data_IF_838193399092
#
_entry.id   IF_838193399092
#
_cell.length_a   1.000
_cell.length_b   1.000
_cell.length_c   1.000
_cell.angle_alpha   90.00
_cell.angle_beta   90.00
_cell.angle_gamma   90.00
#
_symmetry.space_group_name_H-M   'P 1'
#
loop_
_entity.id
_entity.type
_entity.pdbx_description
1 polymer ?
#
# COMPACT_ATOMS: atom_id res chain seq x y z
N UNK A 1 -20.97 37.78 -56.14
CA UNK A 1 -22.27 38.04 -55.51
C UNK A 1 -21.83 38.06 -54.08
N UNK A 2 -21.58 39.49 -53.41
CA UNK A 2 -22.18 40.27 -53.19
C UNK A 2 -23.34 41.05 -52.56
N UNK A 3 -22.81 41.54 -50.74
CA UNK A 3 -22.57 42.69 -50.61
C UNK A 3 -22.61 42.74 -49.14
N UNK A 4 -21.96 43.18 -48.38
CA UNK A 4 -22.16 44.52 -47.98
C UNK A 4 -22.87 44.57 -46.63
N UNK A 5 -22.57 45.04 -45.24
CA UNK A 5 -22.66 46.19 -44.65
C UNK A 5 -23.65 46.77 -43.73
N UNK A 6 -23.84 47.51 -43.06
CA UNK A 6 -24.14 48.45 -42.34
C UNK A 6 -23.46 48.88 -40.49
N UNK A 7 -22.31 50.01 -40.60
CA UNK A 7 -22.41 50.52 -39.34
C UNK A 7 -23.39 51.56 -38.93
N UNK A 8 -23.90 51.71 -37.57
CA UNK A 8 -24.18 52.86 -37.16
C UNK A 8 -23.49 53.14 -35.84
N UNK A 9 -23.29 54.20 -36.07
CA UNK A 9 -22.27 55.30 -34.53
C UNK A 9 -23.89 56.00 -34.02
N UNK A 10 -23.85 56.34 -32.66
CA UNK A 10 -23.66 57.83 -32.15
C UNK A 10 -24.29 57.45 -30.72
N UNK A 11 -23.23 58.03 -29.99
CA UNK A 11 -22.76 59.09 -29.06
C UNK A 11 -23.56 60.11 -28.24
N UNK A 12 -23.37 60.11 -27.10
CA UNK A 12 -22.63 61.16 -26.27
C UNK A 12 -24.02 61.50 -25.29
N UNK A 13 -24.03 61.59 -23.89
CA UNK A 13 -24.17 62.48 -23.15
C UNK A 13 -23.54 62.63 -22.01
N UNK A 14 -22.75 63.70 -21.35
CA UNK A 14 -21.90 63.62 -20.06
C UNK A 14 -22.94 64.32 -18.99
N UNK A 15 -23.06 63.84 -17.45
CA UNK A 15 -23.40 64.70 -16.57
C UNK A 15 -22.33 64.31 -15.40
N UNK A 16 -21.69 65.30 -14.77
CA UNK A 16 -21.11 66.09 -13.79
C UNK A 16 -21.37 65.53 -12.06
N UNK A 17 -20.48 65.18 -11.71
CA UNK A 17 -19.93 65.44 -9.76
C UNK A 17 -20.77 66.30 -9.46
N UNK A 18 -20.97 66.29 -7.77
CA UNK A 18 -20.55 66.44 -6.87
C UNK A 18 -19.76 66.13 -5.92
N UNK A 19 -18.05 66.75 -5.42
CA UNK A 19 -17.61 66.53 -4.93
C UNK A 19 -18.26 66.15 -3.12
N UNK A 20 -17.84 65.59 -2.36
CA UNK A 20 -17.95 65.43 -1.04
C UNK A 20 -16.40 64.49 0.02
N UNK A 21 -15.79 66.03 -0.07
CA UNK A 21 -14.79 65.59 0.78
C UNK A 21 -14.84 65.32 2.84
N UNK A 22 -14.17 64.33 2.90
CA UNK A 22 -14.42 64.18 4.46
C UNK A 22 -13.18 63.66 4.38
N UNK A 23 -12.74 64.12 5.56
CA UNK A 23 -11.17 65.00 5.80
C UNK A 23 -11.27 63.65 6.84
N UNK A 24 -10.41 62.20 7.01
CA UNK A 24 -9.93 61.66 8.34
C UNK A 24 -8.51 61.26 7.97
N UNK A 25 -7.77 62.66 8.78
CA UNK A 25 -6.51 62.13 9.48
C UNK A 25 -5.98 60.95 10.14
N UNK A 26 -5.28 60.18 9.80
CA UNK A 26 -4.65 58.90 10.09
C UNK A 26 -3.62 59.37 11.05
N UNK A 27 -3.86 58.97 12.15
CA UNK A 27 -2.70 59.54 13.01
C UNK A 27 -1.78 57.81 13.27
N UNK A 28 -0.07 57.67 12.91
CA UNK A 28 0.51 57.04 12.47
C UNK A 28 1.02 56.25 13.88
N UNK A 29 0.12 55.87 14.98
CA UNK A 29 1.46 55.68 16.50
C UNK A 29 0.15 54.14 16.76
N UNK A 30 -0.32 53.53 15.86
CA UNK A 30 -0.97 52.12 16.67
C UNK A 30 -0.54 50.94 15.63
N UNK A 31 0.40 50.65 15.03
CA UNK A 31 0.59 49.08 14.75
C UNK A 31 2.45 48.81 15.17
N UNK A 32 2.11 48.38 16.52
CA UNK A 32 3.60 47.94 17.28
C UNK A 32 2.06 46.87 18.17
N UNK A 33 2.21 45.71 18.04
CA UNK A 33 1.73 44.56 18.33
C UNK A 33 0.79 42.99 18.18
N UNK A 34 1.39 43.23 16.83
CA UNK A 34 0.63 41.62 16.32
C UNK A 34 2.04 41.13 16.35
N UNK A 35 1.90 39.98 17.45
CA UNK A 35 3.07 38.51 17.25
C UNK A 35 2.76 38.05 16.22
N UNK A 36 3.02 37.51 15.14
CA UNK A 36 3.21 36.40 14.59
C UNK A 36 3.04 34.80 15.45
N UNK A 37 2.43 34.48 16.03
CA UNK A 37 1.97 33.20 16.52
C UNK A 37 2.00 32.14 15.69
N UNK A 38 2.37 30.90 15.60
CA UNK A 38 2.61 29.72 15.13
C UNK A 38 3.90 28.48 14.55
N UNK A 39 4.99 29.57 13.85
CA UNK A 39 5.88 29.30 13.28
C UNK A 39 6.92 28.47 14.31
N UNK A 40 6.85 28.67 15.34
CA UNK A 40 8.37 28.25 16.58
C UNK A 40 7.64 27.22 17.39
N UNK A 41 6.08 27.39 18.11
CA UNK A 41 5.78 26.44 18.31
C UNK A 41 6.05 25.06 17.61
N UNK A 42 5.37 24.96 16.22
CA UNK A 42 5.68 23.74 15.40
C UNK A 42 6.80 23.31 15.00
N UNK A 43 7.71 24.34 14.84
CA UNK A 43 9.10 23.83 14.94
C UNK A 43 10.02 23.08 16.47
N UNK A 44 9.08 23.71 17.54
CA UNK A 44 9.54 23.00 18.65
C UNK A 44 9.25 21.70 19.10
N UNK A 45 7.91 21.22 18.25
CA UNK A 45 7.09 19.85 18.30
C UNK A 45 7.64 19.23 17.60
N UNK A 46 8.08 19.69 16.32
CA UNK A 46 8.84 18.63 15.16
C UNK A 46 10.27 19.06 15.51
N UNK A 47 10.51 19.69 16.42
CA UNK A 47 12.07 19.43 16.67
C UNK A 47 12.43 17.74 17.87
N UNK A 48 10.99 18.16 18.80
CA UNK A 48 11.20 17.38 19.98
C UNK A 48 10.34 15.82 19.55
N UNK A 49 9.49 16.02 19.05
CA UNK A 49 9.33 14.45 17.50
C UNK A 49 10.13 13.96 17.04
N UNK A 50 11.26 14.95 16.22
CA UNK A 50 12.53 14.00 15.69
C UNK A 50 13.22 13.73 16.60
N UNK A 51 13.60 14.44 18.03
CA UNK A 51 14.44 13.81 18.48
C UNK A 51 13.75 12.49 19.58
N UNK A 52 12.45 12.52 19.55
CA UNK A 52 11.85 11.05 20.59
C UNK A 52 11.71 10.35 19.37
N UNK A 53 11.69 10.41 17.89
CA UNK A 53 11.89 9.37 16.74
C UNK A 53 13.06 8.58 16.59
N UNK A 54 14.15 9.62 16.98
CA UNK A 54 15.77 9.32 16.75
C UNK A 54 16.55 8.77 18.15
N UNK A 55 15.90 8.59 18.78
CA UNK A 55 16.45 7.53 20.06
C UNK A 55 15.53 6.95 20.43
N UNK A 56 14.31 6.31 20.06
CA UNK A 56 13.41 5.58 19.08
C UNK A 56 14.02 4.67 18.26
N UNK A 57 14.75 4.79 17.34
CA UNK A 57 15.47 4.13 16.05
C UNK A 57 17.26 4.39 16.59
N UNK A 58 17.66 3.74 17.85
CA UNK A 58 18.94 3.88 18.14
C UNK A 58 19.16 2.27 18.38
N UNK A 59 18.04 1.59 18.88
CA UNK A 59 17.11 0.03 18.67
C UNK A 59 17.27 -0.67 17.11
N UNK A 60 17.14 0.45 16.48
CA UNK A 60 16.82 -0.04 15.02
C UNK A 60 18.23 -0.62 14.22
N UNK A 61 18.69 -2.03 14.22
CA UNK A 61 19.78 -2.41 13.62
C UNK A 61 19.60 -2.77 12.30
N UNK A 62 20.07 -1.72 11.31
CA UNK A 62 20.13 -1.94 9.50
C UNK A 62 20.21 -3.19 9.44
N UNK A 63 21.07 -4.20 10.02
CA UNK A 63 22.23 -5.24 9.47
C UNK A 63 20.92 -6.82 9.39
N UNK A 64 19.87 -6.28 10.32
CA UNK A 64 18.51 -7.26 10.01
C UNK A 64 17.85 -7.09 9.05
N UNK A 65 17.41 -5.76 8.63
CA UNK A 65 16.89 -5.15 7.29
C UNK A 65 17.12 -6.03 5.95
N UNK A 66 18.23 -6.87 5.68
CA UNK A 66 18.75 -7.30 4.44
C UNK A 66 17.65 -8.52 4.05
N UNK A 67 16.64 -8.75 4.84
CA UNK A 67 15.08 -9.59 4.28
C UNK A 67 14.74 -8.80 3.11
N UNK A 68 14.76 -7.62 2.85
CA UNK A 68 13.99 -6.98 2.23
C UNK A 68 14.39 -7.16 0.41
N UNK A 69 15.62 -7.39 0.69
CA UNK A 69 16.15 -7.73 -1.03
C UNK A 69 17.44 -8.57 -0.72
N UNK A 70 17.52 -9.77 -0.87
CA UNK A 70 18.86 -11.04 -1.21
C UNK A 70 18.97 -10.27 -2.47
N UNK A 71 20.00 -10.02 -2.49
CA UNK A 71 21.21 -10.30 -3.82
C UNK A 71 20.75 -11.46 -4.17
N UNK A 72 20.54 -11.94 -5.63
CA UNK A 72 20.74 -13.07 -5.95
C UNK A 72 22.04 -13.55 -6.37
N UNK A 73 23.31 -13.12 -5.60
CA UNK A 73 24.52 -13.14 -6.14
C UNK A 73 25.36 -14.14 -5.18
N UNK A 74 25.28 -14.58 -3.97
CA UNK A 74 26.05 -15.13 -3.20
C UNK A 74 25.56 -16.79 -2.63
N UNK A 75 25.47 -17.97 -3.40
CA UNK A 75 25.38 -19.29 -2.77
C UNK A 75 26.86 -19.41 -2.81
N UNK A 76 27.89 -19.72 -1.73
CA UNK A 76 28.50 -20.49 -1.50
C UNK A 76 28.92 -20.70 0.30
N UNK A 77 28.58 -21.99 0.52
CA UNK A 77 28.89 -22.20 2.12
C UNK A 77 27.84 -23.12 3.25
N UNK A 78 28.19 -23.79 2.69
CA UNK A 78 27.24 -25.37 4.14
C UNK A 78 28.27 -25.35 5.17
N UNK A 79 27.31 -25.11 6.60
CA UNK A 79 27.99 -25.77 7.75
C UNK A 79 26.61 -26.53 8.24
N UNK A 80 26.71 -27.40 7.77
CA UNK A 80 26.04 -27.98 9.29
C UNK A 80 26.09 -28.07 10.78
N UNK A 81 25.22 -27.83 10.96
CA UNK A 81 25.05 -27.92 12.60
C UNK A 81 24.01 -28.72 13.26
N UNK A 82 24.36 -29.89 13.76
CA UNK A 82 23.72 -31.51 14.34
C UNK A 82 22.93 -30.58 15.50
N UNK A 83 21.63 -31.26 15.63
CA UNK A 83 20.56 -31.23 16.86
C UNK A 83 20.79 -31.96 18.23
N UNK A 84 20.82 -31.42 19.04
CA UNK A 84 20.11 -31.84 20.53
C UNK A 84 18.93 -31.64 20.96
N UNK A 85 17.98 -32.39 20.94
CA UNK A 85 17.11 -32.88 22.06
C UNK A 85 17.04 -32.76 23.42
N UNK A 86 16.43 -31.53 24.32
CA UNK A 86 15.99 -32.22 25.19
C UNK A 86 14.79 -31.85 26.00
N UNK A 87 13.88 -32.24 25.71
CA UNK A 87 12.24 -32.81 26.43
C UNK A 87 12.89 -32.15 28.12
N UNK A 88 11.57 -31.36 28.27
CA UNK A 88 10.96 -31.36 29.56
C UNK A 88 9.75 -31.20 29.53
N UNK A 89 8.50 -31.87 29.96
CA UNK A 89 6.96 -31.51 30.08
C UNK A 89 6.87 -30.82 31.22
N UNK A 90 5.65 -29.98 31.07
CA UNK A 90 4.94 -29.34 32.02
C UNK A 90 3.68 -29.18 31.43
N UNK A 91 2.94 -30.25 31.56
CA UNK A 91 1.25 -29.95 31.18
C UNK A 91 0.44 -28.73 32.67
N UNK A 92 -0.09 -28.03 32.30
CA UNK A 92 -0.89 -27.19 32.76
C UNK A 92 -2.54 -27.00 31.48
N UNK A 93 -3.48 -27.82 32.29
CA UNK A 93 -4.68 -27.82 31.83
C UNK A 93 -6.02 -26.60 32.28
N UNK A 94 -6.41 -25.22 31.97
CA UNK A 94 -7.33 -25.15 32.11
C UNK A 94 -8.75 -25.43 31.21
N UNK A 95 -9.72 -25.34 31.23
CA UNK A 95 -10.85 -25.54 30.83
C UNK A 95 -11.50 -24.11 30.54
N UNK A 96 -11.62 -23.60 29.28
CA UNK A 96 -12.14 -22.70 28.71
C UNK A 96 -13.33 -23.43 27.44
N UNK A 97 -14.63 -23.45 28.09
CA UNK A 97 -15.66 -23.97 26.94
C UNK A 97 -15.97 -22.91 26.27
N UNK A 98 -15.18 -22.65 25.18
CA UNK A 98 -15.85 -22.07 23.91
C UNK A 98 -16.95 -22.02 23.54
N UNK A 99 -17.97 -20.86 23.68
CA UNK A 99 -19.75 -21.14 22.84
C UNK A 99 -19.40 -20.56 21.57
N UNK A 100 -18.70 -22.16 20.56
CA UNK A 100 -19.38 -21.80 19.63
C UNK A 100 -20.37 -21.24 19.44
N UNK A 101 -20.40 -20.12 18.21
CA UNK A 101 -22.16 -19.22 17.52
C UNK A 101 -22.56 -20.60 16.52
N UNK A 102 -23.18 -20.96 16.74
CA UNK A 102 -23.77 -21.68 15.37
C UNK A 102 -23.64 -20.78 14.17
N UNK A 103 -23.02 -20.56 13.22
CA UNK A 103 -22.32 -19.82 12.24
C UNK A 103 -23.93 -20.31 11.01
N UNK A 104 -24.49 -19.33 10.71
CA UNK A 104 -25.51 -19.63 9.64
C UNK A 104 -25.19 -20.55 9.38
N UNK A 105 -26.49 -21.32 8.35
CA UNK A 105 -26.42 -22.31 8.09
C UNK A 105 -25.85 -21.83 6.60
N UNK A 106 -24.86 -22.62 5.73
CA UNK A 106 -24.52 -22.56 4.03
C UNK A 106 -25.92 -22.31 3.70
N UNK A 107 -25.78 -21.24 2.26
CA UNK A 107 -26.21 -21.22 0.92
C UNK A 107 -26.66 -22.58 0.57
N UNK A 108 -27.73 -23.05 -0.10
CA UNK A 108 -27.66 -24.58 -0.07
C UNK A 108 -27.08 -24.25 -1.80
N UNK A 109 -25.99 -25.25 -2.27
CA UNK A 109 -24.76 -26.06 -2.52
C UNK A 109 -25.70 -25.26 -4.30
N UNK A 110 -24.68 -24.09 -4.75
CA UNK A 110 -23.96 -24.24 -6.09
C UNK A 110 -22.53 -25.31 -6.19
N UNK A 111 -22.93 -26.07 -7.06
CA UNK A 111 -22.02 -27.38 -7.05
C UNK A 111 -20.16 -26.65 -7.31
N UNK A 112 -19.69 -26.99 -5.96
CA UNK A 112 -18.61 -26.36 -5.46
C UNK A 112 -17.64 -25.78 -6.39
N UNK A 113 -17.36 -24.32 -6.63
CA UNK A 113 -16.22 -24.30 -7.13
C UNK A 113 -15.10 -24.61 -6.33
N UNK A 114 -14.08 -25.31 -6.58
CA UNK A 114 -12.76 -25.48 -6.17
C UNK A 114 -11.54 -25.10 -6.69
N UNK A 115 -10.61 -23.98 -6.56
CA UNK A 115 -9.74 -23.57 -7.19
C UNK A 115 -8.92 -24.61 -7.53
N UNK A 116 -8.24 -24.89 -8.95
CA UNK A 116 -7.10 -25.41 -9.11
C UNK A 116 -6.63 -25.17 -10.19
N UNK A 117 -5.54 -24.16 -9.88
CA UNK A 117 -4.50 -23.59 -10.73
C UNK A 117 -3.32 -23.77 -11.37
N UNK A 118 -3.18 -23.59 -12.48
CA UNK A 118 -2.02 -24.22 -13.35
C UNK A 118 -1.35 -22.99 -14.09
N UNK A 119 -0.01 -23.02 -14.35
CA UNK A 119 0.81 -22.37 -15.09
C UNK A 119 0.37 -22.40 -16.47
N UNK A 120 -0.20 -20.86 -16.94
CA UNK A 120 -0.63 -20.82 -18.51
C UNK A 120 0.69 -19.98 -18.92
N UNK A 121 1.47 -19.34 -18.85
CA UNK A 121 2.39 -18.62 -19.16
C UNK A 121 3.28 -17.71 -18.11
N UNK A 122 4.01 -17.56 -18.84
CA UNK A 122 5.33 -16.94 -18.37
C UNK A 122 6.17 -16.23 -19.11
N UNK A 123 6.35 -14.88 -18.72
CA UNK A 123 7.11 -13.60 -19.45
C UNK A 123 8.09 -12.74 -18.53
N UNK A 124 8.69 -12.28 -18.95
CA UNK A 124 9.82 -11.32 -18.51
C UNK A 124 9.45 -9.96 -18.30
N UNK A 125 9.26 -9.57 -17.20
CA UNK A 125 8.16 -7.76 -17.13
C UNK A 125 9.37 -7.15 -17.23
N UNK A 126 10.42 -7.27 -16.21
CA UNK A 126 11.18 -6.36 -15.93
C UNK A 126 13.04 -6.47 -15.50
N UNK A 127 13.71 -5.26 -16.02
CA UNK A 127 14.95 -5.52 -15.63
C UNK A 127 15.44 -5.97 -14.51
N UNK A 128 14.36 -5.43 -13.20
CA UNK A 128 14.99 -5.55 -11.85
C UNK A 128 13.38 -6.09 -11.05
N UNK A 129 13.66 -6.14 -9.76
CA UNK A 129 12.72 -6.49 -9.08
C UNK A 129 11.25 -6.06 -8.87
N UNK A 130 10.09 -6.42 -9.15
CA UNK A 130 8.58 -6.19 -9.50
C UNK A 130 8.19 -5.70 -8.06
N UNK A 131 7.81 -4.77 -7.18
CA UNK A 131 7.30 -4.55 -6.05
C UNK A 131 5.84 -4.67 -6.02
N UNK A 132 5.26 -4.66 -6.32
CA UNK A 132 4.20 -3.67 -6.93
C UNK A 132 3.46 -3.72 -8.01
N UNK A 133 1.98 -4.65 -8.22
CA UNK A 133 1.06 -5.02 -9.30
C UNK A 133 -0.20 -4.79 -8.92
N UNK A 134 -0.80 -4.41 -9.89
CA UNK A 134 -2.59 -3.47 -9.37
C UNK A 134 -3.18 -4.18 -10.73
N UNK A 135 -4.51 -4.85 -10.88
CA UNK A 135 -5.15 -4.80 -11.63
C UNK A 135 -5.89 -3.30 -11.91
N UNK A 136 -5.59 -3.13 -13.41
CA UNK A 136 -6.57 -1.73 -13.72
C UNK A 136 -8.26 -1.33 -14.68
N UNK A 137 -8.75 -0.93 -14.34
CA UNK A 137 -10.39 -0.97 -14.45
C UNK A 137 -10.47 -1.07 -15.81
N UNK A 138 -9.70 -1.48 -17.14
CA UNK A 138 -9.49 -1.60 -18.23
C UNK A 138 -9.18 -3.02 -18.54
N UNK A 139 -8.73 -4.06 -17.29
CA UNK A 139 -8.41 -5.16 -17.32
C UNK A 139 -6.92 -5.67 -17.73
N UNK A 140 -6.13 -4.49 -17.69
CA UNK A 140 -4.82 -4.78 -18.23
C UNK A 140 -3.83 -4.88 -16.30
N UNK A 141 -2.48 -5.20 -16.24
CA UNK A 141 -2.40 -5.20 -15.25
C UNK A 141 -0.76 -3.95 -15.56
N UNK A 142 -0.57 -3.42 -14.08
CA UNK A 142 0.37 -1.89 -13.77
C UNK A 142 0.86 -2.64 -13.33
N UNK A 143 2.48 -2.60 -13.16
CA UNK A 143 3.42 -2.96 -12.75
C UNK A 143 4.75 -1.86 -12.41
N UNK A 144 5.41 -2.00 -10.47
CA UNK A 144 6.08 -1.21 -10.37
C UNK A 144 7.49 -1.71 -10.15
N UNK A 145 8.45 -1.42 -10.84
CA UNK A 145 9.75 -2.30 -10.36
C UNK A 145 10.88 -1.35 -9.46
N UNK A 146 12.00 -1.87 -9.65
CA UNK A 146 13.17 -1.71 -8.88
C UNK A 146 13.79 -0.36 -10.13
N UNK A 147 13.38 -0.72 -10.99
CA UNK A 147 14.26 -0.17 -12.89
C UNK A 147 13.71 0.80 -12.86
N UNK A 148 12.93 1.54 -12.02
CA UNK A 148 12.71 2.96 -12.14
C UNK A 148 11.56 2.77 -13.13
N UNK A 149 10.78 1.91 -13.75
CA UNK A 149 9.47 2.05 -14.77
C UNK A 149 8.07 1.15 -14.15
N UNK A 150 6.92 2.19 -14.58
CA UNK A 150 6.27 1.44 -14.45
C UNK A 150 5.73 0.69 -15.90
N UNK A 151 5.04 -0.64 -16.03
CA UNK A 151 4.78 -0.83 -17.04
C UNK A 151 3.27 -1.09 -17.08
N UNK A 152 2.54 -1.30 -18.26
CA UNK A 152 0.92 -1.59 -18.67
C UNK A 152 1.12 -3.13 -19.58
N UNK A 153 0.15 -3.74 -19.29
CA UNK A 153 0.57 -4.88 -19.89
C UNK A 153 -0.92 -5.53 -20.38
N UNK A 154 -0.92 -6.07 -21.18
CA UNK A 154 -2.21 -7.18 -21.96
C UNK A 154 -2.29 -8.59 -21.22
N UNK A 155 -2.48 -8.89 -20.95
CA UNK A 155 -2.34 -10.38 -20.33
C UNK A 155 -2.64 -11.17 -21.51
N UNK A 156 -3.70 -10.60 -22.29
CA UNK A 156 -4.16 -11.88 -23.15
C UNK A 156 -3.32 -11.80 -24.58
N UNK A 157 -2.45 -10.77 -25.08
CA UNK A 157 -1.20 -10.86 -25.80
C UNK A 157 0.44 -11.00 -24.90
N UNK A 158 0.32 -10.65 -23.54
CA UNK A 158 1.57 -10.80 -23.11
C UNK A 158 2.20 -9.05 -23.27
N UNK A 159 1.75 -8.61 -24.29
CA UNK A 159 2.66 -7.34 -24.85
C UNK A 159 2.74 -6.17 -23.50
N UNK A 160 3.97 -5.63 -23.41
CA UNK A 160 4.09 -4.19 -22.64
C UNK A 160 3.27 -3.52 -23.88
N UNK A 161 2.19 -2.74 -23.53
CA UNK A 161 1.80 -1.73 -24.27
C UNK A 161 2.15 -0.11 -23.86
N UNK A 162 2.66 -0.02 -22.69
CA UNK A 162 2.99 0.86 -22.03
C UNK A 162 4.36 1.33 -21.21
N UNK A 163 5.37 1.97 -21.44
CA UNK A 163 6.28 2.26 -20.14
C UNK A 163 6.71 3.83 -19.99
N UNK A 164 6.23 3.77 -18.87
CA UNK A 164 6.35 5.27 -17.91
C UNK A 164 7.89 5.01 -17.31
N UNK A 165 8.45 6.15 -17.54
CA UNK A 165 10.35 5.99 -16.95
C UNK A 165 9.84 7.21 -15.35
N UNK A 166 10.08 6.28 -14.60
CA UNK A 166 10.55 7.03 -13.00
C UNK A 166 11.39 7.48 -13.00
N UNK A 167 11.66 8.57 -11.81
CA UNK A 167 13.25 8.73 -11.10
C UNK A 167 13.71 8.04 -10.22
N UNK A 168 12.73 7.11 -9.28
CA UNK A 168 13.21 6.47 -8.60
C UNK A 168 12.26 5.02 -8.89
N UNK A 169 12.72 4.02 -7.39
CA UNK A 169 12.12 2.74 -7.74
C UNK A 169 11.02 2.97 -7.56
N UNK A 170 10.15 2.22 -7.71
CA UNK A 170 8.60 2.15 -7.74
C UNK A 170 7.95 1.43 -6.94
N UNK A 171 7.45 1.46 -5.58
CA UNK A 171 7.05 0.57 -3.98
C UNK A 171 5.56 0.27 -4.09
N UNK A 172 4.90 1.24 -5.17
CA UNK A 172 3.65 1.18 -4.49
C UNK A 172 2.59 1.44 -6.10
N UNK A 173 1.67 0.68 -6.38
CA UNK A 173 0.32 1.88 -7.69
C UNK A 173 -0.61 2.11 -6.90
N UNK A 174 -1.45 2.41 -7.41
CA UNK A 174 -3.28 3.06 -7.05
C UNK A 174 -3.71 3.50 -8.26
N UNK A 175 -4.57 2.75 -9.02
CA UNK A 175 -5.48 3.42 -9.69
C UNK A 175 -6.27 4.26 -9.27
N UNK A 176 -6.31 6.02 -9.02
CA UNK A 176 -7.23 6.89 -8.63
C UNK A 176 -8.04 6.50 -9.17
N UNK A 177 -7.91 6.87 -10.75
CA UNK A 177 -9.09 7.33 -11.27
C UNK A 177 -9.15 6.33 -12.65
N UNK A 178 -10.25 5.96 -13.70
CA UNK A 178 -9.60 5.23 -14.84
C UNK A 178 -8.48 6.01 -16.03
N UNK A 179 -7.99 5.28 -16.30
CA UNK A 179 -6.32 5.98 -16.65
C UNK A 179 -5.24 6.88 -15.84
N UNK A 180 -5.81 6.73 -15.07
CA UNK A 180 -5.21 7.83 -13.59
C UNK A 180 -4.66 6.63 -12.87
N UNK A 181 -2.76 7.06 -12.77
CA UNK A 181 -2.28 6.01 -11.95
C UNK A 181 -1.47 7.21 -10.54
N UNK A 182 -1.29 6.61 -9.98
CA UNK A 182 -0.51 7.19 -8.36
C UNK A 182 0.79 5.65 -8.46
N UNK A 183 1.98 6.28 -8.50
CA UNK A 183 3.16 5.83 -8.13
C UNK A 183 3.78 6.12 -6.69
N UNK A 184 4.20 5.57 -5.79
CA UNK A 184 4.94 5.96 -4.77
C UNK A 184 6.69 5.12 -5.04
N UNK A 185 7.34 6.50 -5.12
CA UNK A 185 9.10 6.29 -5.59
C UNK A 185 9.69 6.82 -4.28
N UNK A 186 11.16 5.87 -4.45
CA UNK A 186 11.84 6.56 -3.78
C UNK A 186 13.52 6.33 -4.64
N UNK A 187 13.57 7.93 -4.65
CA UNK A 187 15.62 8.05 -5.40
C UNK A 187 16.67 7.84 -4.82
N UNK A 188 16.55 7.22 -3.46
CA UNK A 188 17.66 7.40 -2.71
C UNK A 188 18.35 6.47 -3.10
N UNK A 189 19.65 6.62 -3.16
CA UNK A 189 20.73 5.78 -3.48
C UNK A 189 20.63 4.53 -3.10
N UNK A 190 20.96 3.28 -3.59
CA UNK A 190 21.16 1.87 -2.98
C UNK A 190 21.98 1.73 -1.93
N UNK A 191 23.04 2.87 -1.57
CA UNK A 191 24.24 2.90 -0.94
C UNK A 191 24.04 3.91 0.63
N UNK A 192 22.58 4.70 0.64
CA UNK A 192 22.41 5.24 1.99
C UNK A 192 21.93 3.64 2.67
N UNK A 193 22.54 3.67 3.62
CA UNK A 193 22.07 2.71 4.59
C UNK A 193 21.49 3.75 5.46
N UNK A 194 21.98 4.74 5.76
CA UNK A 194 22.10 6.02 7.65
C UNK A 194 20.44 6.93 6.97
N UNK A 195 19.39 6.27 8.07
CA UNK A 195 18.10 6.86 7.32
C UNK A 195 18.54 8.83 7.93
N UNK A 196 19.17 8.98 8.41
CA UNK A 196 19.77 10.27 8.83
C UNK A 196 19.82 11.07 7.27
N UNK A 197 20.79 10.50 6.10
CA UNK A 197 21.19 10.90 4.89
C UNK A 197 19.77 10.66 3.83
N UNK A 198 18.97 10.32 4.20
CA UNK A 198 17.64 10.09 3.35
C UNK A 198 17.07 11.29 3.08
N UNK A 199 16.94 12.26 2.06
CA UNK A 199 16.62 13.37 1.73
C UNK A 199 15.05 12.86 1.75
N UNK A 200 13.95 13.77 2.42
CA UNK A 200 12.51 14.02 2.16
C UNK A 200 12.02 14.03 0.73
N UNK A 201 12.80 14.87 0.26
CA UNK A 201 12.75 15.38 -1.47
C UNK A 201 12.88 13.89 -2.07
N UNK A 202 13.58 12.82 -1.77
CA UNK A 202 13.61 11.81 -2.33
C UNK A 202 12.37 11.09 -2.69
N UNK A 203 11.67 11.20 -1.53
CA UNK A 203 10.74 10.18 -1.37
C UNK A 203 9.15 10.93 -1.67
N UNK A 204 8.31 10.60 -3.03
CA UNK A 204 7.26 10.60 -3.70
C UNK A 204 6.55 10.39 -3.84
N UNK A 205 5.24 10.58 -4.23
CA UNK A 205 3.80 9.86 -4.92
C UNK A 205 3.28 10.94 -6.22
N UNK A 206 3.69 10.56 -7.55
CA UNK A 206 3.64 11.11 -8.31
C UNK A 206 1.89 10.72 -9.21
N UNK A 207 1.36 11.29 -9.93
CA UNK A 207 0.61 11.37 -10.27
C UNK A 207 0.62 11.34 -12.46
N UNK A 208 0.18 10.11 -13.30
CA UNK A 208 0.48 9.98 -13.76
C UNK A 208 -0.82 9.85 -14.58
N UNK A 209 -0.81 10.61 -16.61
CA UNK A 209 -2.02 10.24 -17.46
C UNK A 209 -1.74 9.14 -17.91
N UNK A 210 -2.66 7.81 -18.06
CA UNK A 210 -1.57 6.68 -18.82
C UNK A 210 -2.39 6.98 -20.39
N UNK A 211 -3.36 8.53 -20.72
CA UNK A 211 -3.44 8.20 -22.01
C UNK A 211 -2.54 9.52 -22.75
N UNK A 212 -1.49 10.62 -21.89
CA UNK A 212 -0.62 11.28 -21.90
C UNK A 212 0.41 11.04 -21.04
N UNK A 213 1.48 10.02 -21.29
CA UNK A 213 2.56 9.88 -20.22
C UNK A 213 3.88 10.16 -20.16
N UNK A 214 3.79 10.91 -20.61
CA UNK A 214 5.34 11.77 -21.26
C UNK A 214 6.03 12.28 -19.75
N UNK A 215 5.16 13.07 -19.20
CA UNK A 215 5.47 13.17 -17.76
C UNK A 215 4.57 13.62 -16.51
N UNK A 216 4.66 13.35 -15.44
CA UNK A 216 3.76 12.83 -14.24
C UNK A 216 2.96 14.93 -14.25
N UNK A 217 2.04 14.41 -13.64
CA UNK A 217 0.81 15.58 -14.13
C UNK A 217 1.32 16.28 -12.47
N UNK A 218 1.27 16.13 -11.01
CA UNK A 218 2.04 16.23 -10.07
C UNK A 218 2.58 15.46 -9.59
N UNK A 219 3.37 15.80 -8.52
CA UNK A 219 3.99 14.79 -6.92
C UNK A 219 3.59 15.83 -6.04
N UNK A 220 3.23 14.64 -4.83
CA UNK A 220 2.78 14.91 -3.86
C UNK A 220 4.11 14.56 -2.58
N UNK A 221 4.54 15.41 -2.04
CA UNK A 221 5.78 15.37 -0.99
C UNK A 221 5.05 15.54 0.28
N UNK A 222 6.07 14.76 1.17
CA UNK A 222 5.17 15.14 2.71
C UNK A 222 6.06 13.91 3.62
N UNK A 223 6.32 12.39 3.21
CA UNK A 223 6.38 11.41 3.73
C UNK A 223 7.87 12.00 4.15
N UNK A 224 8.52 10.86 5.03
CA UNK A 224 10.63 11.46 5.24
C UNK A 224 11.16 9.78 5.04
N UNK A 225 10.44 8.98 4.87
CA UNK A 225 10.97 8.16 4.34
C UNK A 225 10.23 7.01 3.48
N UNK A 226 10.47 5.87 2.80
CA UNK A 226 9.87 5.55 1.95
C UNK A 226 8.44 4.69 2.00
N UNK A 227 7.26 5.21 1.09
CA UNK A 227 6.09 5.25 0.92
C UNK A 227 5.53 3.45 0.50
N UNK A 228 4.87 2.88 1.15
CA UNK A 228 5.06 1.00 1.32
C UNK A 228 3.67 1.09 0.64
N UNK A 229 2.43 1.95 0.75
CA UNK A 229 1.29 1.17 0.02
C UNK A 229 0.79 2.66 0.03
N UNK A 230 -0.38 2.32 -1.30
CA UNK A 230 -1.44 3.94 -1.61
C UNK A 230 -2.86 3.04 -1.77
N UNK A 231 -3.91 3.60 -0.86
CA UNK A 231 -5.30 3.40 -0.97
C UNK A 231 -5.87 4.50 -1.26
N UNK A 232 -7.12 4.02 -2.33
CA UNK A 232 -7.42 4.98 -2.76
C UNK A 232 -8.86 4.95 -1.16
N UNK A 233 -9.13 6.34 -0.77
CA UNK A 233 -10.06 6.24 0.12
C UNK A 233 -11.73 6.50 -0.21
N UNK A 234 -11.71 7.60 -0.98
CA UNK A 234 -12.84 7.70 -1.97
C UNK A 234 -12.19 8.42 -3.20
N UNK A 235 -13.57 8.88 -3.93
CA UNK A 235 -13.44 9.81 -5.02
C UNK A 235 -12.63 10.59 -4.88
N UNK A 236 -12.21 11.71 -4.38
CA UNK A 236 -11.30 12.56 -3.98
C UNK A 236 -10.25 12.49 -2.78
N UNK A 237 -9.96 11.53 -1.91
CA UNK A 237 -8.87 11.29 -1.10
C UNK A 237 -8.35 10.32 -1.23
N UNK A 238 -7.15 10.03 -1.18
CA UNK A 238 -6.45 9.02 -1.38
C UNK A 238 -5.36 8.63 0.17
N UNK A 239 -5.28 7.98 0.83
CA UNK A 239 -4.05 7.43 1.88
C UNK A 239 -2.78 6.72 1.14
N UNK A 240 -1.92 7.04 2.00
CA UNK A 240 -0.20 6.19 1.96
C UNK A 240 0.22 6.16 3.20
N UNK A 241 0.76 4.67 3.64
CA UNK A 241 1.86 4.97 4.52
C UNK A 241 2.90 4.76 4.40
N UNK A 242 3.95 4.42 5.34
CA UNK A 242 5.52 5.04 5.21
C UNK A 242 6.59 4.30 6.24
N UNK A 243 7.37 3.95 5.81
CA UNK A 243 8.37 3.62 6.92
C UNK A 243 8.54 4.54 8.24
N UNK A 244 8.38 5.69 7.79
CA UNK A 244 8.59 6.77 8.90
C UNK A 244 7.65 6.63 10.09
N UNK A 245 6.35 5.88 9.50
CA UNK A 245 5.39 5.15 10.77
C UNK A 245 4.25 5.87 10.39
N UNK A 246 3.61 7.36 9.51
CA UNK A 246 2.92 7.56 9.98
C UNK A 246 1.85 7.37 8.37
N UNK A 247 0.58 7.53 8.29
CA UNK A 247 -0.21 7.34 7.10
C UNK A 247 -0.02 9.00 7.14
N UNK A 248 -0.27 9.76 5.54
CA UNK A 248 -0.84 10.58 5.11
C UNK A 248 -1.86 10.41 4.26
N UNK A 249 -3.06 11.45 4.42
CA UNK A 249 -4.19 11.51 4.02
C UNK A 249 -4.09 13.11 2.99
N UNK A 250 -4.17 12.48 1.29
CA UNK A 250 -4.53 13.42 0.88
C UNK A 250 -5.51 13.67 -0.37
N UNK A 251 -5.74 15.07 -0.02
CA UNK A 251 -6.71 15.67 -1.55
C UNK A 251 -6.34 15.71 -2.76
N UNK A 252 -6.87 14.74 -3.69
CA UNK A 252 -6.03 14.70 -5.00
C UNK A 252 -6.15 16.04 -5.49
N UNK A 253 -7.38 16.38 -5.93
CA UNK A 253 -7.71 17.93 -6.23
C UNK A 253 -6.94 19.01 -6.10
N UNK A 254 -6.82 19.40 -4.81
CA UNK A 254 -6.46 20.50 -3.78
C UNK A 254 -4.56 19.81 -4.04
N UNK A 255 -3.90 18.97 -4.36
CA UNK A 255 -2.45 18.40 -4.52
C UNK A 255 -1.95 19.10 -3.05
N UNK A 256 -2.54 18.32 -1.91
CA UNK A 256 -2.29 18.67 -0.64
C UNK A 256 -2.74 17.69 0.33
N UNK A 257 -1.52 17.20 1.15
CA UNK A 257 -1.64 16.44 2.48
C UNK A 257 -3.14 17.49 3.74
N UNK A 258 -4.21 16.86 3.54
CA UNK A 258 -5.30 17.21 4.27
C UNK A 258 -5.34 16.40 6.07
N UNK A 259 -4.32 15.15 6.78
CA UNK A 259 -4.71 14.53 7.45
C UNK A 259 -3.87 13.80 7.74
N UNK A 260 -3.11 13.48 8.93
CA UNK A 260 -2.31 12.65 9.62
C UNK A 260 -2.65 11.56 10.27
N UNK A 261 -2.44 10.58 9.74
CA UNK A 261 -2.66 8.85 10.98
C UNK A 261 -1.36 9.00 11.29
N UNK A 262 -1.21 9.11 13.01
CA UNK A 262 0.07 8.96 13.61
C UNK A 262 -0.66 7.73 15.22
N UNK A 263 0.56 6.70 15.85
CA UNK A 263 0.38 5.99 16.45
C UNK A 263 0.89 4.91 16.03
N UNK A 264 1.46 4.02 14.95
CA UNK A 264 2.57 3.04 15.07
C UNK A 264 3.90 3.33 15.42
N UNK A 265 4.51 2.54 16.14
CA UNK A 265 5.73 2.84 16.62
C UNK A 265 6.87 2.15 15.84
N UNK A 266 6.58 1.57 14.74
CA UNK A 266 7.54 1.23 13.30
C UNK A 266 6.64 1.67 11.99
N UNK A 267 7.83 1.18 10.98
CA UNK A 267 7.25 1.20 9.75
C UNK A 267 5.90 0.25 9.72
N UNK A 268 5.08 1.42 8.90
CA UNK A 268 3.66 0.80 8.56
C UNK A 268 4.18 0.06 6.42
N UNK A 269 3.89 -1.22 6.59
CA UNK A 269 4.31 -2.01 5.20
C UNK A 269 2.96 -2.14 4.70
N UNK A 270 1.72 -2.45 5.17
CA UNK A 270 0.59 -2.87 4.57
C UNK A 270 -0.62 -1.85 4.76
N UNK A 271 -1.44 -1.35 3.93
CA UNK A 271 -2.72 -0.78 4.08
C UNK A 271 -3.80 -1.58 3.31
N UNK A 272 -4.84 -1.17 3.56
CA UNK A 272 -6.40 -1.85 2.81
C UNK A 272 -7.45 -0.37 3.53
N UNK A 273 -8.17 -0.55 2.49
CA UNK A 273 -9.33 -0.05 3.02
C UNK A 273 -10.61 -1.33 2.85
N UNK A 274 -11.30 -0.91 4.10
CA UNK A 274 -11.99 -2.18 4.46
C UNK A 274 -13.80 -1.91 3.80
N UNK A 275 -14.26 -2.70 4.20
CA UNK A 275 -15.51 -2.43 3.57
C UNK A 275 -16.44 -1.49 4.16
N UNK A 276 -16.27 -1.52 4.75
CA UNK A 276 -17.36 0.05 5.75
C UNK A 276 -16.26 0.97 5.59
N UNK A 277 -15.08 1.28 4.53
CA UNK A 277 -14.93 2.28 4.26
C UNK A 277 -13.63 2.97 5.46
N UNK A 278 -13.32 2.39 6.46
CA UNK A 278 -11.72 2.39 7.34
C UNK A 278 -11.10 1.90 6.77
N UNK A 279 -9.76 2.30 7.39
CA UNK A 279 -8.69 1.97 6.98
C UNK A 279 -8.08 0.91 7.63
N UNK A 280 -7.24 -0.37 7.23
CA UNK A 280 -6.61 -1.33 8.53
C UNK A 280 -5.35 -0.88 7.66
N UNK A 281 -4.47 -0.71 8.63
CA UNK A 281 -2.94 -0.89 8.68
C UNK A 281 -2.26 -1.81 9.26
N UNK A 282 -1.12 -2.35 8.56
CA UNK A 282 -0.24 -3.46 9.84
C UNK A 282 1.57 -3.01 9.45
N UNK A 283 2.13 -3.18 10.75
CA UNK A 283 3.27 -2.65 10.64
C UNK A 283 4.24 -3.72 11.25
N UNK A 284 5.25 -3.14 10.91
CA UNK A 284 6.66 -4.01 11.63
C UNK A 284 6.56 -3.74 12.85
N UNK A 285 5.91 -2.96 14.06
CA UNK A 285 5.66 -3.17 15.32
C UNK A 285 4.82 -4.42 15.60
N UNK A 286 4.41 -5.55 14.94
CA UNK A 286 3.63 -6.40 14.59
C UNK A 286 1.77 -5.47 15.01
N UNK A 287 1.63 -5.05 14.95
CA UNK A 287 0.15 -4.62 15.46
C UNK A 287 -0.51 -4.45 13.78
N UNK A 288 -1.64 -4.35 14.07
CA UNK A 288 -2.55 -4.24 13.26
C UNK A 288 -3.72 -2.99 13.63
N UNK A 289 -3.80 -1.84 13.38
CA UNK A 289 -4.58 -0.59 13.70
C UNK A 289 -5.61 -0.37 12.31
N UNK A 290 -7.18 -0.04 13.42
CA UNK A 290 -7.97 0.22 12.09
C UNK A 290 -8.36 1.56 12.75
N UNK A 291 -8.45 2.42 11.36
CA UNK A 291 -8.32 4.34 12.02
C UNK A 291 -9.67 4.35 10.61
N UNK A 292 -10.35 5.51 11.40
CA UNK A 292 -11.44 6.51 11.01
C UNK A 292 -10.36 7.55 10.34
N UNK A 293 -10.41 7.99 9.39
CA UNK A 293 -9.57 8.71 8.19
C UNK A 293 -10.36 9.89 8.08
N UNK A 294 -11.59 10.01 8.30
CA UNK A 294 -12.51 10.95 8.31
C UNK A 294 -11.94 12.43 9.58
N UNK A 295 -12.03 11.20 10.48
CA UNK A 295 -12.33 11.93 12.02
C UNK A 295 -10.87 11.79 12.54
N UNK A 296 -9.92 11.41 11.27
CA UNK A 296 -8.37 10.88 12.05
C UNK A 296 -8.20 10.53 13.47
N UNK A 297 -8.42 9.17 13.69
CA UNK A 297 -8.46 8.73 14.50
C UNK A 297 -8.20 6.98 14.59
N UNK A 298 -7.57 6.39 15.27
CA UNK A 298 -7.06 5.25 15.68
C UNK A 298 -8.66 4.80 16.49
N UNK A 299 -9.28 3.87 15.56
CA UNK A 299 -9.90 2.79 16.58
C UNK A 299 -10.24 1.67 16.83
N UNK A 300 -9.20 1.11 16.70
CA UNK A 300 -8.32 0.11 17.27
C UNK A 300 -7.58 -0.46 17.45
N UNK A 301 -6.06 -0.70 18.00
CA UNK A 301 -5.17 -1.71 17.70
C UNK A 301 -5.38 -2.86 18.39
N UNK A 302 -4.78 -4.50 18.02
CA UNK A 302 -4.43 -5.19 18.36
C UNK A 302 -3.30 -5.85 17.99
N UNK A 303 -2.52 -6.63 18.45
CA UNK A 303 -1.41 -7.86 18.53
C UNK A 303 -1.72 -8.35 17.29
N UNK A 304 -1.06 -8.27 16.03
CA UNK A 304 -1.00 -8.99 15.08
C UNK A 304 -0.55 -10.47 14.63
N UNK A 305 0.56 -10.41 13.95
CA UNK A 305 1.35 -12.00 14.04
C UNK A 305 2.78 -11.45 14.94
N UNK A 306 3.30 -12.30 15.47
CA UNK A 306 4.77 -12.23 16.43
C UNK A 306 5.51 -11.69 15.40
N UNK A 307 5.59 -11.37 13.93
CA UNK A 307 6.42 -10.72 13.73
C UNK A 307 5.63 -9.72 12.05
N UNK A 308 6.23 -8.87 11.82
CA UNK A 308 6.16 -7.80 10.90
C UNK A 308 5.57 -8.28 9.75
N UNK A 309 4.26 -7.25 9.93
CA UNK A 309 3.10 -7.25 9.31
C UNK A 309 3.40 -7.09 8.06
N UNK A 310 3.11 -7.70 6.40
CA UNK A 310 3.73 -7.55 5.53
C UNK A 310 2.61 -7.01 4.34
N UNK A 311 1.44 -8.21 4.51
CA UNK A 311 0.46 -7.62 3.90
C UNK A 311 -1.48 -7.89 4.43
N UNK A 312 -1.96 -7.36 4.01
CA UNK A 312 -3.15 -7.43 4.58
C UNK A 312 -4.44 -7.69 3.29
N UNK A 313 -5.20 -8.37 3.76
CA UNK A 313 -6.84 -8.71 2.85
C UNK A 313 -8.14 -8.54 3.83
N UNK A 314 -9.01 -7.75 3.49
CA UNK A 314 -10.18 -8.47 3.76
C UNK A 314 -11.39 -8.80 2.78
N UNK A 315 -11.63 -10.30 3.66
CA UNK A 315 -12.79 -11.00 2.66
C UNK A 315 -14.19 -10.09 2.08
N UNK A 316 -13.95 -9.96 1.18
CA UNK A 316 -15.67 -9.52 0.61
C UNK A 316 -16.84 -10.65 0.36
N UNK A 317 -17.37 -10.92 1.79
CA UNK A 317 -17.84 -12.03 1.82
C UNK A 317 -19.10 -11.31 3.50
N UNK A 318 -19.81 -12.41 3.59
CA UNK A 318 -20.46 -11.92 5.05
C UNK A 318 -19.79 -11.76 6.42
N UNK A 319 -19.14 -12.68 6.07
CA UNK A 319 -17.87 -12.72 7.64
C UNK A 319 -17.26 -11.40 7.90
N UNK A 320 -16.63 -10.56 6.30
CA UNK A 320 -15.71 -9.24 6.53
C UNK A 320 -14.68 -10.06 7.28
N UNK A 321 -13.50 -10.84 7.47
CA UNK A 321 -12.80 -11.36 7.69
C UNK A 321 -11.82 -10.61 7.53
N UNK A 322 -10.74 -10.05 8.07
CA UNK A 322 -9.52 -9.72 7.62
C UNK A 322 -8.14 -10.76 8.12
N UNK A 323 -7.75 -10.85 7.22
CA UNK A 323 -5.89 -11.49 6.92
C UNK A 323 -4.78 -10.83 6.89
N UNK A 324 -3.74 -11.54 7.67
CA UNK A 324 -2.69 -10.65 7.54
C UNK A 324 -1.85 -11.97 7.40
N UNK A 325 -0.55 -11.38 6.45
CA UNK A 325 0.35 -12.27 6.37
C UNK A 325 1.94 -11.23 6.66
N UNK A 326 2.87 -12.24 7.32
CA UNK A 326 3.91 -12.25 8.40
C UNK A 326 5.06 -12.56 7.83
N UNK A 327 6.02 -11.79 8.26
CA UNK A 327 7.68 -12.50 8.63
C UNK A 327 7.63 -13.51 9.22
N UNK A 328 7.09 -13.85 9.91
CA UNK A 328 6.81 -15.52 10.51
C UNK A 328 6.43 -16.24 10.38
N UNK A 329 6.11 -16.03 9.01
CA UNK A 329 5.46 -17.41 7.80
C UNK A 329 4.34 -17.59 8.05
N UNK A 330 3.41 -17.01 9.44
CA UNK A 330 2.34 -17.07 9.13
C UNK A 330 1.10 -16.23 8.35
N UNK A 331 -0.30 -17.39 8.29
CA UNK A 331 -1.12 -15.96 7.86
C UNK A 331 -2.32 -16.37 9.03
N UNK A 332 -2.47 -15.13 9.61
CA UNK A 332 -4.35 -15.14 10.28
C UNK A 332 -5.34 -14.67 9.85
N UNK A 333 -6.27 -15.22 10.51
CA UNK A 333 -7.40 -14.33 10.17
C UNK A 333 -8.39 -14.75 11.43
N UNK A 334 -8.81 -13.34 10.96
CA UNK A 334 -9.24 -12.10 12.37
C UNK A 334 -10.62 -11.91 12.59
N UNK A 335 -11.74 -12.31 13.70
CA UNK A 335 -12.84 -11.13 13.20
C UNK A 335 -12.82 -10.58 14.00
N UNK A 336 -13.12 -9.35 13.69
CA UNK A 336 -12.86 -7.92 14.04
C UNK A 336 -11.42 -7.72 14.57
N UNK A 337 -11.10 -8.14 16.01
CA UNK A 337 -9.71 -7.67 16.40
C UNK A 337 -9.40 -9.08 17.18
N UNK A 338 -9.75 -10.36 16.94
CA UNK A 338 -9.54 -12.08 17.51
C UNK A 338 -9.24 -12.66 16.63
N UNK A 339 -8.10 -12.97 16.63
CA UNK A 339 -7.36 -14.12 16.06
C UNK A 339 -8.54 -15.28 16.10
N UNK A 340 -8.91 -16.05 14.96
CA UNK A 340 -9.52 -17.45 15.00
C UNK A 340 -9.14 -18.43 14.63
N UNK A 341 -7.99 -17.70 13.27
CA UNK A 341 -7.25 -19.29 13.23
C UNK A 341 -5.52 -18.46 12.82
N UNK A 342 -5.01 -19.73 13.09
CA UNK A 342 -3.56 -19.68 11.66
C UNK A 342 -3.52 -20.44 10.72
N UNK A 343 -2.95 -20.08 9.56
CA UNK A 343 -2.87 -20.88 8.54
C UNK A 343 -1.06 -20.88 8.34
N UNK A 344 -0.46 -22.54 8.60
CA UNK A 344 0.54 -22.57 8.55
C UNK A 344 1.00 -23.81 7.49
N UNK A 345 2.27 -22.95 6.78
CA UNK A 345 2.03 -24.01 5.90
C UNK A 345 3.64 -23.21 4.66
N UNK A 346 3.51 -22.00 4.54
CA UNK A 346 4.51 -21.50 3.95
C UNK A 346 6.36 -21.42 4.76
N UNK A 347 7.18 -21.69 4.34
CA UNK A 347 8.43 -21.33 4.93
C UNK A 347 9.18 -20.70 5.21
N UNK A 348 8.52 -19.80 4.64
CA UNK A 348 9.19 -18.02 4.69
C UNK A 348 8.11 -17.25 4.51
N UNK A 349 8.52 -15.77 5.00
CA UNK A 349 7.66 -14.34 4.70
C UNK A 349 6.53 -14.85 3.55
N UNK A 350 5.31 -14.01 4.65
CA UNK A 350 3.90 -13.84 3.24
C UNK A 350 4.09 -12.65 3.04
N UNK A 351 4.18 -12.34 1.93
CA UNK A 351 4.00 -11.07 0.71
C UNK A 351 2.89 -10.27 0.45
N UNK A 352 2.17 -11.15 -0.10
CA UNK A 352 0.93 -10.59 -0.98
C UNK A 352 -0.04 -11.85 -0.38
N UNK A 353 -1.36 -11.02 -0.25
CA UNK A 353 -2.55 -12.32 -0.21
C UNK A 353 -3.91 -11.46 -1.09
N UNK A 354 -4.33 -12.30 -1.99
CA UNK A 354 -5.41 -11.94 -2.51
C UNK A 354 -6.59 -12.98 -2.18
N UNK A 355 -7.70 -12.46 -2.02
CA UNK A 355 -9.18 -13.32 -1.78
C UNK A 355 -9.78 -13.60 -3.77
N UNK A 356 -9.99 -14.69 -3.82
CA UNK A 356 -10.19 -15.74 -5.24
C UNK A 356 -11.51 -15.76 -5.12
N UNK A 357 -11.88 -14.82 -6.04
CA UNK A 357 -13.26 -13.84 -6.29
C UNK A 357 -14.18 -14.01 -4.82
N UNK A 358 -15.69 -13.86 -5.47
CA UNK A 358 -16.17 -13.69 -3.93
C UNK A 358 -16.48 -15.07 -3.02
N UNK A 359 -15.85 -16.40 -3.03
CA UNK A 359 -15.52 -17.23 -2.39
C UNK A 359 -14.64 -16.75 -1.46
N UNK A 360 -14.83 -18.25 -0.27
CA UNK A 360 -13.89 -18.29 0.74
C UNK A 360 -12.56 -18.85 0.85
N UNK A 361 -11.69 -18.66 -0.59
CA UNK A 361 -10.69 -19.06 -1.18
C UNK A 361 -9.87 -18.17 -1.05
N UNK A 362 -8.58 -17.66 -0.52
CA UNK A 362 -7.31 -16.72 -0.81
C UNK A 362 -5.90 -17.41 -1.48
N UNK A 363 -5.41 -16.61 -2.50
CA UNK A 363 -4.13 -17.02 -2.75
C UNK A 363 -2.69 -16.24 -1.70
N UNK A 364 -1.87 -17.05 -1.56
CA UNK A 364 -1.13 -16.24 -0.99
C UNK A 364 0.40 -16.41 -1.48
N UNK A 365 1.06 -15.17 -1.78
CA UNK A 365 2.50 -15.29 -1.91
C UNK A 365 3.81 -14.98 -1.17
N UNK A 366 4.63 -16.12 -1.33
CA UNK A 366 5.26 -16.02 -0.16
C UNK A 366 7.04 -15.77 -1.16
N UNK A 367 8.16 -15.46 -0.17
CA UNK A 367 9.21 -15.65 0.06
C UNK A 367 9.91 -17.01 -0.45
N UNK A 368 9.34 -18.05 0.13
CA UNK A 368 9.58 -19.50 -0.17
C UNK A 368 9.54 -20.39 -1.94
N UNK A 369 9.10 -19.36 -2.43
CA UNK A 369 9.32 -19.04 -3.99
C UNK A 369 7.39 -20.01 -4.28
N UNK A 370 6.65 -20.07 -3.48
CA UNK A 370 5.64 -20.75 -3.83
C UNK A 370 4.34 -19.45 -3.81
N UNK A 371 3.04 -19.77 -4.08
CA UNK A 371 1.79 -19.54 -3.98
C UNK A 371 1.09 -20.45 -3.70
N UNK A 372 0.09 -20.25 -2.30
CA UNK A 372 -0.68 -21.62 -2.06
C UNK A 372 -2.15 -20.57 -1.72
N UNK A 373 -2.78 -21.82 -2.18
CA UNK A 373 -4.27 -22.00 -2.31
C UNK A 373 -4.93 -22.04 -1.12
N UNK A 374 -5.56 -21.92 0.34
CA UNK A 374 -6.06 -21.68 1.32
C UNK A 374 -8.03 -21.70 0.65
N UNK A 375 -8.31 -22.66 1.50
CA UNK A 375 -9.89 -22.43 1.86
C UNK A 375 -10.02 -22.52 3.32
N UNK A 376 -10.57 -21.41 3.19
CA UNK A 376 -11.09 -20.85 4.94
C UNK A 376 -12.32 -21.41 5.55
N UNK A 377 -13.20 -21.87 4.47
CA UNK A 377 -14.20 -22.69 5.50
C UNK A 377 -13.49 -24.06 6.29
N UNK A 378 -12.99 -24.78 5.52
CA UNK A 378 -11.92 -25.62 6.38
C UNK A 378 -10.64 -25.55 7.11
N UNK A 379 -10.10 -23.97 6.69
CA UNK A 379 -8.71 -23.40 7.23
C UNK A 379 -7.74 -24.57 6.40
N UNK A 380 -7.76 -24.29 5.65
CA UNK A 380 -6.56 -25.94 4.98
C UNK A 380 -6.36 -24.85 3.72
N UNK A 381 -4.79 -25.37 3.48
CA UNK A 381 -3.97 -25.30 1.84
C UNK A 381 -4.62 -26.51 1.06
N UNK A 382 -5.12 -26.08 0.14
CA UNK A 382 -5.94 -27.08 -0.77
C UNK A 382 -4.47 -27.28 -2.09
N UNK A 383 -3.97 -26.37 -2.14
CA UNK A 383 -3.53 -26.37 -3.22
C UNK A 383 -1.55 -25.71 -3.02
N UNK A 384 -0.29 -25.88 -3.50
CA UNK A 384 -0.06 -25.21 -3.60
C UNK A 384 1.21 -25.29 -4.88
N UNK A 385 1.35 -23.76 -5.72
CA UNK A 385 1.88 -23.38 -6.93
C UNK A 385 3.13 -23.24 -6.87
N UNK A 386 3.91 -23.97 -7.82
CA UNK A 386 5.29 -24.12 -7.93
C UNK A 386 5.69 -23.53 -9.34
N UNK A 387 6.98 -23.12 -9.24
CA UNK A 387 7.03 -22.26 -10.79
C UNK A 387 7.48 -20.83 -11.19
N UNK A 388 7.82 -20.03 -10.09
CA UNK A 388 9.05 -18.82 -9.74
C UNK A 388 10.33 -19.81 -9.45
N UNK A 389 11.32 -18.75 -9.65
CA UNK A 389 12.80 -19.70 -9.32
C UNK A 389 13.11 -18.77 -8.24
N UNK A 390 12.33 -17.52 -7.63
CA UNK A 390 12.87 -16.60 -6.23
C UNK A 390 11.52 -16.59 -5.66
N UNK A 391 12.01 -15.20 -4.69
CA UNK A 391 10.97 -15.27 -4.10
C UNK A 391 9.44 -14.33 -4.44
N UNK A 392 8.57 -14.84 -4.45
CA UNK A 392 7.17 -14.17 -5.08
C UNK A 392 6.66 -12.97 -4.42
N UNK A 393 6.86 -11.83 -4.46
CA UNK A 393 6.59 -10.81 -4.43
C UNK A 393 4.95 -10.20 -4.13
N UNK A 394 4.23 -10.63 -5.18
CA UNK A 394 3.11 -10.19 -5.52
C UNK A 394 2.13 -11.40 -6.11
N UNK A 395 0.68 -11.03 -5.55
CA UNK A 395 -0.31 -12.51 -6.61
C UNK A 395 -1.43 -11.06 -6.27
N UNK A 396 -2.13 -10.97 -7.19
CA UNK A 396 -3.73 -10.60 -7.69
C UNK A 396 -4.53 -11.86 -7.99
N UNK A 397 -6.06 -11.55 -7.64
CA UNK A 397 -7.12 -12.52 -8.47
C UNK A 397 -7.66 -11.51 -9.42
N UNK A 398 -7.54 -11.56 -10.84
CA UNK A 398 -8.03 -10.96 -12.22
C UNK A 398 -9.45 -11.19 -12.53
N UNK A 399 -9.57 -10.20 -12.87
CA UNK A 399 -11.11 -10.23 -13.23
C UNK A 399 -11.86 -11.24 -14.30
N UNK A 400 -10.56 -11.57 -15.08
CA UNK A 400 -11.03 -12.71 -16.10
C UNK A 400 -10.86 -13.87 -15.55
N UNK A 401 -10.41 -14.33 -13.95
CA UNK A 401 -10.41 -15.24 -13.48
C UNK A 401 -9.22 -16.39 -13.56
N UNK A 402 -8.30 -15.26 -13.72
CA UNK A 402 -6.62 -15.99 -13.41
C UNK A 402 -6.25 -15.22 -11.84
N UNK A 403 -4.92 -15.69 -11.65
CA UNK A 403 -3.94 -15.76 -10.88
C UNK A 403 -2.96 -14.85 -11.89
N UNK A 404 -2.57 -13.80 -11.04
CA UNK A 404 -1.22 -13.36 -11.77
C UNK A 404 -0.29 -13.07 -10.89
N UNK A 405 1.08 -13.24 -11.15
CA UNK A 405 2.38 -13.74 -9.64
C UNK A 405 3.52 -12.45 -10.44
N UNK A 406 4.02 -11.85 -9.22
CA UNK A 406 5.30 -11.55 -10.00
C UNK A 406 5.95 -11.86 -8.74
N UNK A 407 7.28 -11.98 -9.12
CA UNK A 407 8.47 -12.61 -8.68
C UNK A 407 10.17 -11.75 -8.19
N UNK A 408 11.05 -11.96 -7.71
CA UNK A 408 12.57 -11.55 -7.77
C UNK A 408 13.53 -12.11 -8.87
N UNK A 409 12.51 -13.29 -9.58
CA UNK A 409 13.36 -13.76 -10.82
C UNK A 409 12.53 -12.69 -11.71
N UNK A 410 12.41 -11.63 -11.78
CA UNK A 410 11.86 -10.72 -12.82
C UNK A 410 11.13 -11.51 -13.96
N UNK A 411 10.00 -12.34 -13.64
CA UNK A 411 9.10 -12.72 -14.19
C UNK A 411 7.37 -12.45 -13.76
N UNK A 412 6.93 -11.99 -14.41
CA UNK A 412 5.06 -12.30 -14.66
C UNK A 412 4.86 -13.62 -15.15
N UNK A 413 3.65 -14.36 -13.88
CA UNK A 413 3.16 -16.03 -14.37
C UNK A 413 1.58 -15.49 -14.11
N UNK A 414 1.05 -15.88 -15.02
CA UNK A 414 -0.23 -16.28 -15.17
C UNK A 414 -0.65 -17.37 -14.98
N UNK A 415 -1.42 -17.97 -13.92
CA UNK A 415 -2.14 -19.20 -13.51
C UNK A 415 -3.59 -19.46 -14.07
N UNK A 416 -4.13 -20.19 -14.64
CA UNK A 416 -5.41 -20.35 -15.20
C UNK A 416 -6.06 -21.69 -14.12
N UNK A 417 -7.47 -21.33 -13.81
CA UNK A 417 -8.17 -22.16 -13.15
C UNK A 417 -8.51 -23.27 -13.95
N UNK A 418 -8.74 -24.44 -13.73
CA UNK A 418 -8.88 -25.71 -14.73
C UNK A 418 -10.40 -26.01 -14.51
#
# INVERSE_FOLDING_TARGET
MGAQCCESKHNLNQNKNPENKINNSYNPTMIQNIKPPVNQEIKQDINQNINQIANQKQSYNPTQNNDILEDPGNEQGGVKMTSSINNSNSREQSPHSSIIKKGATPNPETPGFIPNFTLKSSFKGHNKIIVSMIELENKKIATGSYDYSIKIWDLSTQNCELVINEEGRVFSLLEFEPNLILSAIDKTPDNVQDINLINPDDIMINSWDLNNPDKSLFSFKGHQLRVNSLVKCDDKFFASCSNDGDIIIWDYYLKRSVGFLKGHMDCILCMIKLNDGRLCSGSADKKIKIWDWKNQNCLSTFKGNDNWIKCLCQLNNDNGYIISGSQDNLIKVWDSNHCIQNLEGHNRSVRSICQIDNYNYIATASFDHTIKIWDLNKFECIQTLSGHNSSVINVIYHSDGYLVSCSNDLTIKIWKNN
#
